data_IF_006940248146
#
_entry.id   IF_006940248146
#
_cell.length_a   1.000
_cell.length_b   1.000
_cell.length_c   1.000
_cell.angle_alpha   90.00
_cell.angle_beta   90.00
_cell.angle_gamma   90.00
#
_symmetry.space_group_name_H-M   'P 1'
#
loop_
_entity.id
_entity.type
_entity.pdbx_description
1 polymer ?
#
# COMPACT_ATOMS: atom_id res chain seq x y z
N UNK A 1 15.00 16.54 4.86
CA UNK A 1 14.31 15.70 6.15
C UNK A 1 14.89 14.56 6.09
N UNK A 2 15.14 13.46 5.53
CA UNK A 2 16.05 12.25 5.38
C UNK A 2 17.08 12.66 4.88
N UNK A 3 18.31 13.40 5.06
CA UNK A 3 18.98 13.47 4.70
C UNK A 3 20.37 12.38 5.67
N UNK A 4 19.75 12.55 6.28
CA UNK A 4 20.95 11.72 7.88
C UNK A 4 20.61 10.23 7.33
N UNK A 5 20.10 9.68 6.62
CA UNK A 5 19.35 8.40 6.29
C UNK A 5 20.66 7.49 5.02
N UNK A 6 21.30 7.10 5.39
CA UNK A 6 22.79 6.15 4.40
C UNK A 6 21.50 5.26 3.20
N UNK A 7 21.59 5.36 1.85
CA UNK A 7 21.04 4.79 1.34
C UNK A 7 21.57 3.36 1.00
N UNK A 8 20.83 2.63 1.27
CA UNK A 8 21.15 1.08 1.01
C UNK A 8 20.58 0.26 0.39
N UNK A 9 21.27 -0.53 -0.83
CA UNK A 9 20.49 -1.57 -1.75
C UNK A 9 19.22 -2.23 -1.37
N UNK A 10 18.30 -2.54 -2.44
CA UNK A 10 16.95 -3.08 -1.45
C UNK A 10 16.80 -4.45 -1.08
N UNK A 11 18.02 -5.21 -1.33
CA UNK A 11 18.49 -6.16 -0.45
C UNK A 11 19.23 -6.39 0.69
N UNK A 12 19.47 -5.60 1.39
CA UNK A 12 20.28 -5.11 2.78
C UNK A 12 18.84 -4.89 3.22
N UNK A 13 19.02 -5.11 5.07
CA UNK A 13 18.14 -5.41 5.85
C UNK A 13 17.79 -3.97 6.02
N UNK A 14 16.49 -3.91 6.86
CA UNK A 14 15.81 -2.89 7.12
C UNK A 14 16.69 -1.48 7.85
N UNK A 15 17.10 -0.25 7.51
CA UNK A 15 17.65 0.93 8.09
C UNK A 15 17.07 1.81 8.42
N UNK A 16 15.48 1.77 8.64
CA UNK A 16 14.61 2.88 9.03
C UNK A 16 13.00 2.34 8.88
N UNK A 17 12.32 2.64 10.06
CA UNK A 17 11.05 2.46 10.41
C UNK A 17 9.90 3.83 9.98
N UNK A 18 8.85 3.72 9.20
CA UNK A 18 8.03 4.65 8.98
C UNK A 18 6.44 4.27 10.10
N UNK A 19 6.21 4.98 11.17
CA UNK A 19 5.21 5.09 11.40
C UNK A 19 4.31 6.04 11.61
N UNK A 20 3.08 5.65 10.65
CA UNK A 20 2.20 6.32 10.39
C UNK A 20 0.59 6.72 10.20
N UNK A 21 -0.63 7.21 10.99
CA UNK A 21 -1.71 7.40 10.40
C UNK A 21 -2.34 7.78 9.25
N UNK A 22 -2.68 7.35 8.50
CA UNK A 22 -3.35 7.09 6.85
C UNK A 22 -4.92 7.57 7.08
N UNK A 23 -5.25 8.81 6.78
CA UNK A 23 -6.65 9.05 6.80
C UNK A 23 -7.39 9.03 5.37
N UNK A 24 -6.53 8.24 4.13
CA UNK A 24 -6.71 7.59 3.36
C UNK A 24 -5.87 7.32 2.03
N UNK A 25 -6.42 6.60 0.71
CA UNK A 25 -4.92 5.84 0.00
C UNK A 25 -3.71 6.33 -0.90
N UNK A 26 -4.11 8.02 -0.37
CA UNK A 26 -2.83 8.81 -1.37
C UNK A 26 -1.68 8.26 -1.29
N UNK A 27 -1.24 8.38 0.04
CA UNK A 27 0.24 7.44 0.70
C UNK A 27 0.56 6.44 -0.31
N UNK A 28 0.04 5.46 0.22
CA UNK A 28 -0.32 4.36 -0.58
C UNK A 28 -0.22 4.27 -1.99
N UNK A 29 -1.01 5.00 -2.76
CA UNK A 29 -1.04 5.52 -4.11
C UNK A 29 0.69 6.04 -4.24
N UNK A 30 1.50 6.62 -3.87
CA UNK A 30 2.31 7.70 -4.03
C UNK A 30 3.39 6.33 -3.87
N UNK A 31 3.45 5.81 -3.00
CA UNK A 31 4.16 4.60 -2.95
C UNK A 31 4.01 3.60 -4.34
N UNK A 32 3.36 3.11 -4.59
CA UNK A 32 3.16 2.69 -6.09
C UNK A 32 3.75 3.48 -7.23
N UNK A 33 3.12 4.62 -7.15
CA UNK A 33 3.52 5.40 -8.12
C UNK A 33 5.60 5.49 -8.00
N UNK A 34 6.42 6.04 -6.77
CA UNK A 34 7.43 6.04 -7.01
C UNK A 34 8.17 4.49 -6.82
N UNK A 35 7.75 3.21 -6.90
CA UNK A 35 8.04 1.87 -6.79
C UNK A 35 9.14 1.44 -7.56
N UNK A 36 8.65 1.63 -8.94
CA UNK A 36 9.58 1.45 -10.36
C UNK A 36 10.67 2.09 -10.25
N UNK A 37 11.28 3.24 -10.23
CA UNK A 37 12.04 4.41 -10.18
C UNK A 37 13.22 4.71 -8.80
N UNK A 38 12.31 3.20 -7.85
CA UNK A 38 12.66 3.47 -6.12
C UNK A 38 13.12 5.03 -5.79
N UNK A 39 12.26 5.72 -6.35
CA UNK A 39 11.81 7.19 -5.58
C UNK A 39 11.62 7.39 -4.11
N UNK A 40 11.63 8.78 -3.65
CA UNK A 40 10.96 9.35 -2.49
C UNK A 40 11.32 8.36 -1.06
N UNK A 41 10.62 7.65 -0.14
CA UNK A 41 11.08 6.45 0.90
C UNK A 41 11.98 5.63 0.30
N UNK A 42 11.50 4.96 -0.69
CA UNK A 42 11.89 3.68 -1.79
C UNK A 42 13.55 4.23 -1.91
N UNK A 43 13.58 5.00 -2.21
CA UNK A 43 15.18 5.58 -2.49
C UNK A 43 16.26 5.10 -1.80
N UNK A 44 16.04 4.96 -0.20
CA UNK A 44 16.74 4.59 1.02
C UNK A 44 17.00 3.32 1.40
N UNK A 45 16.25 2.29 0.51
CA UNK A 45 15.74 0.81 0.38
C UNK A 45 15.09 0.21 0.76
N UNK A 46 14.43 -0.98 1.16
CA UNK A 46 13.77 -1.40 1.94
C UNK A 46 12.99 -1.39 2.69
N UNK A 47 11.65 -0.33 2.78
CA UNK A 47 10.86 0.29 3.83
C UNK A 47 10.37 -1.28 4.85
N UNK A 48 10.29 -0.45 6.23
CA UNK A 48 9.23 -1.45 6.93
C UNK A 48 8.63 -0.17 7.33
N UNK A 49 7.23 -0.64 6.84
CA UNK A 49 6.00 0.65 7.36
C UNK A 49 4.64 0.09 8.52
N UNK A 50 4.86 0.47 9.67
CA UNK A 50 3.98 0.39 10.15
C UNK A 50 2.15 1.52 10.45
N UNK A 51 1.66 1.21 9.62
CA UNK A 51 0.30 2.03 9.42
C UNK A 51 -0.75 1.86 9.81
N UNK A 52 -1.92 2.79 10.78
CA UNK A 52 -2.94 2.42 11.29
C UNK A 52 -3.84 3.12 10.09
N UNK A 53 -4.39 1.92 9.45
CA UNK A 53 -5.58 2.87 8.13
C UNK A 53 -6.91 2.03 8.58
N UNK A 54 -7.87 2.48 8.11
CA UNK A 54 -9.15 2.06 8.00
C UNK A 54 -9.51 0.68 7.62
N UNK A 55 -10.16 -0.62 8.02
CA UNK A 55 -10.55 -1.83 7.86
C UNK A 55 -10.89 -1.82 6.21
N UNK A 56 -11.97 -0.78 6.03
CA UNK A 56 -12.16 -0.65 4.31
C UNK A 56 -10.86 -0.43 3.53
N UNK A 57 -10.04 -0.04 3.58
CA UNK A 57 -8.58 0.24 2.80
C UNK A 57 -7.53 -1.10 3.06
N UNK A 58 -7.78 -1.49 4.29
CA UNK A 58 -7.36 -3.04 4.25
C UNK A 58 -7.73 -4.32 3.42
N UNK A 59 -8.77 -3.98 3.56
CA UNK A 59 -9.93 -5.16 2.86
C UNK A 59 -9.49 -4.91 1.23
N UNK A 60 -9.11 -3.52 0.61
CA UNK A 60 -8.69 -3.24 -0.37
C UNK A 60 -7.32 -4.11 -1.10
N UNK A 61 -5.87 -3.60 0.14
CA UNK A 61 -5.07 -3.91 0.09
C UNK A 61 -4.79 -5.94 -0.25
N UNK A 62 -5.68 -6.15 0.69
CA UNK A 62 -5.23 -7.93 0.90
C UNK A 62 -6.67 -8.31 -0.73
N UNK A 63 -7.11 -8.08 -1.09
CA UNK A 63 -8.49 -8.46 -2.03
C UNK A 63 -7.80 -9.28 -2.52
N UNK A 64 -8.08 -10.85 -2.69
CA UNK A 64 -7.81 -11.21 -4.13
C UNK A 64 -8.64 -11.85 -4.99
N UNK A 65 -8.77 -12.72 -6.22
CA UNK A 65 -9.56 -12.48 -7.47
C UNK A 65 -11.08 -13.28 -7.33
N UNK A 66 -11.09 -13.98 -6.28
CA UNK A 66 -12.27 -14.19 -6.16
C UNK A 66 -13.40 -13.47 -5.24
N UNK A 67 -12.40 -11.84 -4.54
CA UNK A 67 -13.65 -10.43 -3.96
C UNK A 67 -14.23 -10.06 -4.89
N UNK A 68 -15.52 -9.33 -4.78
CA UNK A 68 -16.11 -8.02 -5.27
C UNK A 68 -15.19 -7.30 -6.29
N UNK A 69 -15.32 -6.75 -7.13
CA UNK A 69 -14.59 -6.01 -8.14
C UNK A 69 -14.55 -4.44 -7.68
N UNK A 70 -15.04 -3.91 -6.94
CA UNK A 70 -15.25 -2.95 -5.89
C UNK A 70 -13.60 -3.30 -5.15
N UNK A 71 -13.71 -4.33 -4.71
CA UNK A 71 -12.52 -4.40 -4.10
C UNK A 71 -10.81 -4.75 -4.89
N UNK A 72 -11.10 -5.74 -5.56
CA UNK A 72 -9.79 -6.20 -6.20
C UNK A 72 -9.65 -5.31 -7.27
N UNK A 73 -8.81 -4.60 -6.95
CA UNK A 73 -8.40 -3.22 -8.05
C UNK A 73 -6.55 -3.51 -8.60
N UNK A 74 -5.62 -2.93 -8.61
CA UNK A 74 -4.31 -2.56 -9.39
C UNK A 74 -3.50 -2.45 -8.37
N UNK A 75 -4.13 -1.57 -7.25
CA UNK A 75 -3.27 -1.40 -6.22
C UNK A 75 -3.28 -2.61 -5.26
N UNK A 76 -4.40 -3.55 -4.92
CA UNK A 76 -4.06 -4.83 -4.13
C UNK A 76 -2.92 -5.30 -5.22
N UNK A 77 -3.17 -5.72 -6.11
CA UNK A 77 -2.44 -6.87 -6.73
C UNK A 77 -0.86 -6.50 -6.79
N UNK A 78 -0.50 -4.84 -7.04
CA UNK A 78 0.64 -4.36 -6.71
C UNK A 78 1.48 -4.65 -5.51
N UNK A 79 0.24 -3.88 -4.52
CA UNK A 79 0.97 -4.10 -3.03
C UNK A 79 1.33 -5.74 -2.57
N UNK A 80 0.21 -6.32 -2.69
CA UNK A 80 0.79 -7.90 -2.61
C UNK A 80 1.91 -8.77 -3.58
N UNK A 81 2.27 -8.00 -4.31
CA UNK A 81 3.62 -8.07 -5.36
C UNK A 81 4.88 -8.03 -4.55
N UNK A 82 4.75 -6.90 -4.11
CA UNK A 82 5.55 -5.73 -3.70
C UNK A 82 6.04 -5.89 -2.62
N UNK A 83 5.14 -6.18 -1.54
CA UNK A 83 5.62 -5.67 0.21
C UNK A 83 4.57 -7.38 0.32
N UNK A 84 5.07 -7.74 1.41
CA UNK A 84 4.79 -8.41 2.76
C UNK A 84 3.50 -7.59 3.93
N UNK A 85 2.26 -8.13 3.77
CA UNK A 85 1.08 -7.59 4.89
C UNK A 85 1.16 -8.45 5.74
N UNK A 86 0.97 -7.82 7.15
CA UNK A 86 0.26 -8.54 8.21
C UNK A 86 -0.48 -7.38 8.88
N UNK A 87 -1.77 -7.92 9.44
CA UNK A 87 -2.58 -7.53 10.27
C UNK A 87 -1.96 -7.42 11.42
N UNK A 88 -1.13 -6.39 12.50
CA UNK A 88 -1.13 -7.34 13.73
C UNK A 88 -1.75 -6.87 14.87
N UNK A 89 -2.83 -5.71 15.01
CA UNK A 89 -3.88 -5.52 15.91
C UNK A 89 -5.06 -4.94 15.17
N UNK A 90 -5.81 -4.81 16.04
CA UNK A 90 -7.49 -4.09 15.45
C UNK A 90 -7.02 -3.35 17.13
N UNK A 91 -7.03 -1.45 16.72
CA UNK A 91 -7.32 -0.50 17.72
C UNK A 91 -8.20 0.44 17.72
N UNK A 92 -8.79 0.77 18.41
CA UNK A 92 -10.24 1.77 18.76
C UNK A 92 -9.47 2.54 18.20
N UNK A 93 -10.07 3.57 17.50
CA UNK A 93 -10.02 4.76 16.34
C UNK A 93 -9.87 5.94 17.84
N UNK A 94 -10.46 6.43 18.90
CA UNK A 94 -10.70 6.60 20.06
C UNK A 94 -9.87 7.23 20.96
N UNK A 95 -9.24 6.03 20.79
CA UNK A 95 -7.79 5.80 21.81
C UNK A 95 -6.69 6.89 20.79
N UNK A 96 -6.71 7.12 19.52
CA UNK A 96 -5.77 8.18 18.92
C UNK A 96 -6.68 9.64 18.45
N UNK A 97 -7.81 10.12 19.15
CA UNK A 97 -8.43 11.05 19.04
C UNK A 97 -8.30 12.07 20.07
N UNK A 98 -7.74 13.19 20.75
CA UNK A 98 -7.63 14.17 21.42
C UNK A 98 -9.06 14.38 21.98
N UNK A 99 -9.56 14.18 22.97
CA UNK A 99 -11.45 13.39 23.79
C UNK A 99 -12.11 14.81 23.24
N UNK A 100 -13.27 14.18 22.45
CA UNK A 100 -13.91 15.04 22.04
C UNK A 100 -14.55 16.37 23.34
N UNK A 101 -14.00 17.38 23.04
CA UNK A 101 -15.01 18.55 23.53
C UNK A 101 -16.22 18.33 23.13
N UNK A 102 -17.04 18.44 24.04
CA UNK A 102 -18.50 18.45 23.51
C UNK A 102 -19.30 19.22 22.41
N UNK A 103 -18.76 18.58 20.97
CA UNK A 103 -18.88 19.02 19.52
C UNK A 103 -20.49 18.66 19.51
N UNK A 104 -21.43 19.31 18.78
CA UNK A 104 -23.30 19.09 18.71
C UNK A 104 -23.03 18.07 17.85
N UNK A 105 -23.67 17.08 18.11
CA UNK A 105 -24.16 16.08 16.31
C UNK A 105 -24.38 16.56 15.55
N UNK A 106 -23.64 17.23 14.23
CA UNK A 106 -23.97 17.21 13.28
C UNK A 106 -24.68 15.83 12.40
N UNK A 107 -25.50 15.02 12.27
CA UNK A 107 -25.87 13.82 11.70
C UNK A 107 -25.60 14.19 10.15
N UNK A 108 -24.10 13.62 9.74
CA UNK A 108 -23.85 13.48 8.29
C UNK A 108 -24.31 11.89 8.53
N UNK A 109 -25.42 11.97 7.51
CA UNK A 109 -25.36 10.46 7.21
C UNK A 109 -24.41 10.08 5.75
N UNK A 110 -23.06 9.61 7.01
CA UNK A 110 -22.15 8.79 6.34
C UNK A 110 -21.63 8.13 7.49
N UNK A 111 -21.61 6.68 7.34
CA UNK A 111 -20.61 5.85 8.33
C UNK A 111 -19.86 5.69 9.29
N UNK A 112 -20.76 6.19 10.34
CA UNK A 112 -20.09 5.68 11.27
C UNK A 112 -19.57 4.74 12.03
N UNK A 113 -19.05 3.83 11.07
CA UNK A 113 -18.66 2.39 11.06
C UNK A 113 -17.61 1.89 11.20
N UNK A 114 -16.99 2.90 10.88
CA UNK A 114 -15.27 2.00 11.82
C UNK A 114 -14.65 3.08 12.66
N UNK A 115 -15.38 2.54 14.04
CA UNK A 115 -14.56 2.92 15.13
C UNK A 115 -12.91 2.34 15.55
N UNK A 116 -12.85 1.43 14.52
CA UNK A 116 -11.38 0.68 14.54
C UNK A 116 -10.69 1.10 13.80
N UNK A 117 -9.14 1.44 14.05
CA UNK A 117 -8.32 1.24 12.78
C UNK A 117 -7.53 0.34 12.90
N UNK A 118 -6.91 -0.20 11.85
CA UNK A 118 -6.37 -1.47 11.77
C UNK A 118 -4.38 -0.88 11.76
N UNK A 119 -3.92 -1.64 12.85
CA UNK A 119 -2.17 -1.40 13.03
C UNK A 119 -2.04 -2.39 11.45
N UNK A 120 -1.41 -2.04 10.62
CA UNK A 120 -0.88 -3.20 9.87
C UNK A 120 1.10 -2.82 9.67
N UNK A 121 1.57 -4.16 9.61
CA UNK A 121 3.01 -3.95 9.12
C UNK A 121 3.01 -4.36 7.29
N UNK A 122 4.10 -3.36 6.63
CA UNK A 122 3.99 -3.48 5.76
C UNK A 122 5.97 -3.34 5.65
N UNK A 123 6.20 -4.69 5.14
CA UNK A 123 7.47 -4.41 4.91
C UNK A 123 7.74 -5.38 3.41
N UNK A 124 9.02 -4.14 2.55
CA UNK A 124 9.36 -4.85 1.01
C UNK A 124 9.69 -5.92 0.95
N UNK A 125 9.28 -6.85 -0.43
CA UNK A 125 9.89 -8.58 -0.16
C UNK A 125 11.53 -7.94 -0.79
N UNK A 126 12.55 -9.03 0.01
CA UNK A 126 13.79 -9.07 -0.60
C UNK A 126 14.29 -8.86 -1.85
N UNK A 127 13.50 -10.38 -2.17
CA UNK A 127 14.04 -10.56 -3.68
C UNK A 127 13.40 -10.37 -4.42
N UNK A 128 12.60 -9.14 -4.81
CA UNK A 128 11.74 -8.51 -5.10
C UNK A 128 12.18 -7.99 -6.92
N UNK A 129 13.60 -7.36 -6.66
CA UNK A 129 14.40 -6.61 -8.01
C UNK A 129 14.70 -8.03 -8.77
N UNK A 130 15.85 -9.00 -7.69
CA UNK A 130 15.83 -10.33 -8.03
C UNK A 130 15.03 -10.92 -8.86
N UNK A 131 13.72 -11.14 -8.46
CA UNK A 131 12.80 -11.91 -9.90
C UNK A 131 12.29 -10.79 -10.49
N UNK A 132 12.36 -9.66 -10.56
CA UNK A 132 11.83 -9.26 -11.80
C UNK A 132 12.80 -8.43 -12.78
N UNK A 133 13.86 -9.00 -12.81
CA UNK A 133 15.29 -8.91 -13.37
C UNK A 133 15.93 -7.16 -12.73
N UNK A 134 16.82 -7.39 -11.57
CA UNK A 134 17.29 -6.59 -11.08
C UNK A 134 17.87 -4.88 -11.85
N UNK A 135 18.51 -5.16 -12.95
CA UNK A 135 19.40 -4.30 -13.97
C UNK A 135 17.78 -3.61 -15.07
N UNK A 136 16.68 -4.25 -14.95
CA UNK A 136 16.25 -3.86 -16.11
C UNK A 136 14.58 -2.76 -14.99
N UNK A 137 14.82 -1.41 -15.16
CA UNK A 137 13.85 -0.92 -14.80
C UNK A 137 12.55 -0.75 -15.14
N UNK A 138 12.80 -0.87 -16.92
CA UNK A 138 11.79 -1.44 -17.83
C UNK A 138 10.98 -2.20 -17.57
N UNK A 139 11.11 -3.75 -17.16
CA UNK A 139 10.24 -4.34 -16.92
C UNK A 139 9.61 -4.10 -15.44
N UNK A 140 10.24 -3.73 -14.78
CA UNK A 140 8.73 -3.01 -13.27
C UNK A 140 7.96 -2.14 -13.54
N UNK A 141 8.64 -1.33 -14.65
CA UNK A 141 7.78 -0.52 -15.53
C UNK A 141 6.67 -1.19 -15.91
N UNK A 142 7.24 -2.08 -16.71
CA UNK A 142 5.96 -2.80 -17.85
C UNK A 142 4.88 -3.73 -16.87
N UNK A 143 5.36 -4.16 -15.34
CA UNK A 143 4.73 -4.99 -14.89
C UNK A 143 3.69 -3.93 -14.29
N UNK A 144 3.82 -2.92 -13.90
CA UNK A 144 2.93 -1.41 -12.95
C UNK A 144 1.87 -1.70 -14.82
N UNK A 145 2.30 -1.21 -15.61
CA UNK A 145 1.38 -0.76 -16.58
C UNK A 145 0.88 -2.02 -16.93
N UNK A 146 0.71 -3.20 -17.08
CA UNK A 146 0.58 -4.58 -17.34
C UNK A 146 -0.68 -4.81 -16.36
N UNK A 147 0.00 -4.87 -15.20
CA UNK A 147 -1.04 -4.65 -13.83
C UNK A 147 -2.56 -4.03 -13.85
N UNK A 148 -1.69 -2.49 -14.27
CA UNK A 148 -2.93 -1.53 -14.10
C UNK A 148 -3.89 -1.51 -15.32
N UNK A 149 -3.33 -1.49 -16.71
CA UNK A 149 -3.93 -2.27 -17.63
C UNK A 149 -5.15 -3.59 -17.70
N UNK A 150 -4.25 -4.76 -17.03
CA UNK A 150 -5.43 -5.80 -17.25
C UNK A 150 -6.81 -5.43 -16.14
N UNK A 151 -5.93 -5.09 -14.45
CA UNK A 151 -7.05 -4.91 -13.55
C UNK A 151 -8.05 -4.38 -13.65
N UNK A 152 -7.35 -3.09 -14.59
CA UNK A 152 -8.00 -2.00 -14.58
C UNK A 152 -9.36 -2.17 -15.91
N UNK A 153 -8.98 -2.85 -16.86
CA UNK A 153 -9.90 -3.23 -17.61
C UNK A 153 -10.57 -4.85 -17.64
N UNK A 154 -11.08 -4.90 -16.34
CA UNK A 154 -11.95 -6.27 -15.59
C UNK A 154 -12.74 -6.87 -16.66
N UNK A 155 -13.34 -6.27 -17.31
CA UNK A 155 -13.86 -7.34 -18.53
C UNK A 155 -13.69 -7.68 -20.11
N UNK A 156 -12.43 -7.16 -20.19
CA UNK A 156 -11.28 -7.80 -21.04
C UNK A 156 -10.70 -8.97 -21.16
N UNK A 157 -11.17 -9.98 -22.09
CA UNK A 157 -9.89 -11.21 -22.25
C UNK A 157 -8.73 -10.97 -21.93
N UNK A 158 -7.36 -11.72 -21.06
CA UNK A 158 -6.22 -11.30 -20.93
C UNK A 158 -5.90 -11.58 -22.71
N UNK A 159 -5.79 -12.41 -23.31
CA UNK A 159 -5.23 -12.84 -24.67
C UNK A 159 -5.33 -12.42 -25.31
N UNK A 160 -6.40 -11.33 -26.07
CA UNK A 160 -6.64 -10.10 -26.60
C UNK A 160 -6.15 -8.89 -26.36
N UNK A 161 -5.58 -8.59 -24.85
CA UNK A 161 -4.70 -7.81 -24.28
C UNK A 161 -3.46 -7.59 -24.67
N UNK A 162 -2.68 -9.17 -25.02
CA UNK A 162 -1.45 -8.88 -24.78
C UNK A 162 -0.87 -8.90 -26.44
N UNK A 163 -1.54 -9.36 -27.28
CA UNK A 163 -1.44 -9.43 -28.72
C UNK A 163 -2.01 -7.97 -29.42
#
# INVERSE_FOLDING_TARGET
MLEYIEKKEWEHDCIYQLIASLNNQDFLRYILRNFSHQNGILALGRPIMYLLITPATYQKLIAGPHEPWNLYKPLAVLFQIIFHIELLSKVDRRSFVPWPTPYKKTESKGNLSEDSLYLIRIEGKKHLYQKLGKENIERVNTLQKFVTHVIGRKKQRIIPTIE
#
